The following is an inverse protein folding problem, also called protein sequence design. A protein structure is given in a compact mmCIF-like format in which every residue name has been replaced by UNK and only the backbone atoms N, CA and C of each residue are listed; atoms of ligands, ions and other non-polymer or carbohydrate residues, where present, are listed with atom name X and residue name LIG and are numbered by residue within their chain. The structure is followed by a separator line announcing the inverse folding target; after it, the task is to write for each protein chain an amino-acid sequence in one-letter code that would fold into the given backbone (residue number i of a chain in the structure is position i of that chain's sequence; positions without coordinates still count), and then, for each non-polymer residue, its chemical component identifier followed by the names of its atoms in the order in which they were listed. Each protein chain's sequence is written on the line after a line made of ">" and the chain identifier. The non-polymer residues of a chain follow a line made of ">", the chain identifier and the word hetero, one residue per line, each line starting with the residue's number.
data_IF_065372754053
#
_entry.id   IF_065372754053
#
_cell.length_a   1.000
_cell.length_b   1.000
_cell.length_c   1.000
_cell.angle_alpha   90.00
_cell.angle_beta   90.00
_cell.angle_gamma   90.00
#
_symmetry.space_group_name_H-M   'P 1'
#
loop_
_entity.id
_entity.type
_entity.pdbx_description
1 polymer ?
#
# COMPACT_ATOMS: atom_id res chain seq x y z
N UNK A 1 12.99 11.05 -29.12
CA UNK A 1 13.36 10.08 -27.76
C UNK A 1 14.30 10.40 -27.20
N UNK A 2 14.06 11.05 -26.10
CA UNK A 2 15.07 11.35 -24.91
C UNK A 2 14.34 10.75 -23.47
N UNK A 3 14.58 9.85 -22.75
CA UNK A 3 13.80 9.14 -21.73
C UNK A 3 14.58 10.29 -20.40
N UNK A 4 13.99 10.96 -20.19
CA UNK A 4 14.42 11.71 -18.75
C UNK A 4 14.37 10.79 -16.99
N UNK A 5 15.80 10.38 -17.29
CA UNK A 5 15.82 9.76 -16.21
C UNK A 5 15.85 10.64 -14.61
N UNK A 6 14.44 10.95 -14.06
CA UNK A 6 14.55 11.51 -13.03
C UNK A 6 15.56 11.21 -12.11
N UNK A 7 17.23 11.47 -11.91
CA UNK A 7 17.50 11.30 -11.19
C UNK A 7 16.86 11.59 -9.46
N UNK A 8 16.65 10.96 -8.31
CA UNK A 8 15.91 11.32 -6.91
C UNK A 8 17.94 12.62 -6.79
N UNK A 9 17.33 13.84 -6.66
CA UNK A 9 18.05 14.90 -6.48
C UNK A 9 18.85 14.46 -4.74
N UNK A 10 20.35 14.65 -4.91
CA UNK A 10 20.96 14.50 -4.12
C UNK A 10 20.69 15.17 -2.72
N UNK A 11 19.94 16.07 -2.79
CA UNK A 11 18.98 17.34 -2.11
C UNK A 11 18.19 16.61 -0.98
N UNK A 12 17.75 15.52 -0.96
CA UNK A 12 16.67 14.94 -0.78
C UNK A 12 17.27 13.95 0.95
N UNK A 13 18.74 13.67 0.71
CA UNK A 13 19.16 13.06 2.07
C UNK A 13 20.08 14.13 2.13
N UNK A 14 20.81 14.96 1.90
CA UNK A 14 22.05 15.54 2.75
C UNK A 14 21.50 16.40 4.12
N UNK A 15 20.39 15.86 5.00
CA UNK A 15 20.11 15.42 6.03
C UNK A 15 20.74 14.46 6.77
N UNK A 16 20.62 13.54 5.39
CA UNK A 16 21.24 11.93 6.30
C UNK A 16 22.96 12.18 6.60
N UNK A 17 23.13 13.39 6.08
CA UNK A 17 25.05 13.84 5.72
C UNK A 17 25.19 14.16 7.12
N UNK A 18 24.37 15.25 7.92
CA UNK A 18 24.34 15.84 9.09
C UNK A 18 23.78 14.96 10.49
N UNK A 19 24.18 13.38 10.40
CA UNK A 19 23.32 12.56 10.89
C UNK A 19 24.64 11.10 11.12
N UNK A 20 25.50 11.51 10.99
CA UNK A 20 27.18 10.50 10.38
C UNK A 20 26.79 9.93 12.43
N UNK A 21 27.04 10.24 13.58
CA UNK A 21 26.58 9.28 14.69
C UNK A 21 25.06 8.58 14.52
N UNK A 22 23.92 9.07 14.27
CA UNK A 22 23.11 8.29 14.08
C UNK A 22 23.14 7.03 13.21
N UNK A 23 23.45 7.62 11.69
CA UNK A 23 23.56 6.83 11.07
C UNK A 23 24.12 5.25 11.31
N UNK A 24 25.67 5.83 12.10
CA UNK A 24 26.74 4.92 12.51
C UNK A 24 25.93 3.70 13.21
N UNK A 25 24.69 4.37 14.16
CA UNK A 25 24.31 3.69 15.37
C UNK A 25 23.13 2.84 14.13
N UNK A 26 22.39 3.24 13.40
CA UNK A 26 21.72 2.77 12.53
C UNK A 26 22.29 1.10 11.78
N UNK A 27 23.32 1.61 10.82
CA UNK A 27 23.62 0.92 10.58
C UNK A 27 24.39 -0.25 11.51
N UNK A 28 25.14 0.19 12.56
CA UNK A 28 25.57 -1.21 13.45
C UNK A 28 24.13 -1.95 14.00
N UNK A 29 23.32 -1.24 14.31
CA UNK A 29 22.22 -2.24 14.59
C UNK A 29 21.39 -2.98 13.16
N UNK A 30 21.74 -2.63 12.12
CA UNK A 30 21.50 -3.06 10.84
C UNK A 30 22.09 -4.46 11.18
N UNK A 31 23.39 -4.04 10.77
CA UNK A 31 24.71 -5.42 10.75
C UNK A 31 24.45 -6.27 11.47
N UNK A 32 23.93 -6.06 12.95
CA UNK A 32 23.77 -7.33 13.83
C UNK A 32 22.84 -8.29 13.72
N UNK A 33 21.52 -7.44 13.05
CA UNK A 33 20.69 -8.28 12.79
C UNK A 33 20.73 -8.96 11.31
N UNK A 34 21.32 -8.45 10.44
CA UNK A 34 21.32 -9.56 9.35
C UNK A 34 22.64 -10.56 9.49
N UNK A 35 23.07 -10.17 10.46
CA UNK A 35 23.99 -11.58 11.10
C UNK A 35 23.36 -12.81 11.74
N UNK A 36 22.26 -12.32 11.98
CA UNK A 36 22.05 -13.49 13.44
C UNK A 36 20.32 -13.98 13.34
N UNK A 37 19.62 -13.12 12.85
CA UNK A 37 18.31 -13.62 12.43
C UNK A 37 17.64 -12.82 11.25
N UNK A 38 16.57 -13.30 10.42
CA UNK A 38 15.51 -12.33 9.67
C UNK A 38 14.60 -11.28 10.10
N UNK A 39 14.58 -11.14 11.39
CA UNK A 39 12.78 -10.78 11.77
C UNK A 39 13.41 -9.02 12.06
N UNK A 40 12.48 -8.87 11.11
CA UNK A 40 12.33 -7.27 10.46
C UNK A 40 11.96 -6.48 11.68
N UNK A 41 10.46 -6.93 12.28
CA UNK A 41 10.24 -6.23 13.02
C UNK A 41 10.97 -6.12 14.35
N UNK A 42 11.82 -6.82 15.14
CA UNK A 42 12.71 -6.73 15.73
C UNK A 42 13.42 -5.29 15.47
N UNK A 43 14.12 -5.32 14.26
CA UNK A 43 15.31 -4.70 13.58
C UNK A 43 14.34 -3.02 13.51
N UNK A 44 13.33 -3.04 13.46
CA UNK A 44 12.40 -1.61 12.94
C UNK A 44 12.42 -1.26 14.50
N UNK A 45 11.71 -1.84 15.48
CA UNK A 45 11.40 -1.56 16.83
C UNK A 45 12.93 -0.94 17.15
N UNK A 46 13.66 -1.69 17.36
CA UNK A 46 15.23 -1.16 17.53
C UNK A 46 15.60 0.57 16.87
N UNK A 47 15.33 0.30 15.43
CA UNK A 47 15.49 1.52 14.82
C UNK A 47 14.79 2.65 15.55
N UNK A 48 13.31 2.74 15.78
CA UNK A 48 12.67 3.43 15.73
C UNK A 48 12.91 3.97 17.34
N UNK A 49 13.04 3.11 18.70
CA UNK A 49 13.90 3.41 19.59
C UNK A 49 15.05 4.48 19.34
N UNK A 50 16.29 3.76 18.42
CA UNK A 50 17.10 4.95 18.59
C UNK A 50 16.89 6.42 17.85
N UNK A 51 15.97 6.47 16.95
CA UNK A 51 15.52 7.65 16.22
C UNK A 51 14.66 8.48 17.46
N UNK A 52 13.72 7.67 18.21
CA UNK A 52 13.13 8.58 19.11
C UNK A 52 13.68 9.11 20.19
N UNK A 53 14.94 8.43 20.56
CA UNK A 53 15.95 8.84 21.90
C UNK A 53 17.01 9.90 21.11
N UNK A 54 17.51 9.69 20.04
CA UNK A 54 18.40 10.87 19.46
C UNK A 54 17.90 12.07 19.06
N UNK A 55 17.04 12.13 18.30
CA UNK A 55 16.65 13.11 17.66
C UNK A 55 15.19 13.92 18.81
N UNK A 56 15.85 15.45 19.18
CA UNK A 56 14.92 15.91 19.76
C UNK A 56 13.49 16.89 18.93
N UNK A 57 13.84 16.71 17.72
CA UNK A 57 12.61 17.63 16.78
C UNK A 57 11.86 16.10 16.25
N UNK A 58 10.30 16.46 16.80
CA UNK A 58 9.41 15.58 16.57
C UNK A 58 9.37 15.38 14.49
N UNK A 59 9.80 16.67 13.95
CA UNK A 59 9.85 16.58 12.48
C UNK A 59 10.96 15.85 12.10
N UNK A 60 12.09 15.57 12.61
CA UNK A 60 13.58 15.23 12.20
C UNK A 60 13.31 13.42 12.62
N UNK A 61 12.14 13.44 13.66
CA UNK A 61 11.82 12.15 14.27
C UNK A 61 11.10 11.14 12.76
N UNK A 62 10.22 12.13 12.37
CA UNK A 62 9.38 11.81 11.74
C UNK A 62 9.61 11.75 10.14
N UNK A 63 10.64 12.15 9.65
CA UNK A 63 10.94 12.03 8.47
C UNK A 63 12.09 10.77 8.31
N UNK A 64 13.38 10.41 9.67
CA UNK A 64 13.88 9.84 9.60
C UNK A 64 13.29 7.95 9.77
N UNK A 65 12.47 8.21 10.79
CA UNK A 65 11.23 7.24 10.30
C UNK A 65 10.83 6.85 9.34
N UNK A 66 9.84 8.01 8.53
CA UNK A 66 9.58 7.41 6.86
C UNK A 66 10.88 7.04 6.21
N UNK A 67 12.13 7.53 6.28
CA UNK A 67 13.08 7.18 5.27
C UNK A 67 13.61 5.52 5.31
N UNK A 68 13.60 5.63 6.70
CA UNK A 68 13.87 4.17 7.49
C UNK A 68 12.71 3.05 6.79
N UNK A 69 11.72 3.09 7.42
CA UNK A 69 10.28 2.41 7.20
C UNK A 69 10.15 2.26 5.66
N UNK A 70 10.66 3.39 4.74
CA UNK A 70 10.68 3.20 3.18
C UNK A 70 11.63 2.33 2.45
N UNK A 71 12.89 1.91 2.86
CA UNK A 71 14.07 1.48 2.58
C UNK A 71 13.94 0.07 3.09
N UNK A 72 13.32 -0.44 4.50
CA UNK A 72 13.00 -1.53 4.68
C UNK A 72 11.42 -2.23 4.15
N UNK A 73 10.73 -1.10 3.33
CA UNK A 73 9.73 -1.87 3.04
C UNK A 73 10.08 -2.78 1.53
N UNK A 74 11.60 -1.78 0.92
CA UNK A 74 11.79 -2.18 -0.10
C UNK A 74 12.37 -4.18 -0.86
N UNK A 75 12.58 -4.18 0.96
CA UNK A 75 13.00 -5.69 1.30
C UNK A 75 11.71 -6.94 1.95
N UNK A 76 10.98 -6.11 2.65
CA UNK A 76 9.55 -6.88 3.00
C UNK A 76 8.35 -6.06 3.45
N UNK A 77 8.31 -5.22 2.02
CA UNK A 77 7.15 -4.55 2.12
C UNK A 77 5.81 -5.06 2.95
N UNK A 78 5.47 -6.28 3.16
CA UNK A 78 4.26 -6.54 4.01
C UNK A 78 4.46 -6.51 5.41
N UNK A 79 5.63 -6.99 5.81
CA UNK A 79 5.98 -6.93 7.22
C UNK A 79 6.45 -5.62 7.75
N UNK A 80 6.59 -4.94 6.93
CA UNK A 80 6.81 -3.29 7.02
C UNK A 80 5.61 -2.60 7.32
N UNK A 81 4.62 -2.78 6.59
CA UNK A 81 3.31 -1.90 6.96
C UNK A 81 3.03 -2.72 7.95
N UNK A 82 2.37 -3.82 8.15
CA UNK A 82 2.03 -4.30 9.53
C UNK A 82 2.84 -3.46 10.69
N UNK A 83 3.85 -3.60 10.32
CA UNK A 83 4.77 -2.93 11.92
C UNK A 83 4.28 -1.44 11.96
N UNK A 84 4.06 -0.79 11.06
CA UNK A 84 3.71 0.84 10.88
C UNK A 84 2.33 0.70 11.50
N UNK A 85 1.54 0.16 10.89
CA UNK A 85 0.33 -0.20 10.87
C UNK A 85 -0.34 -0.82 12.75
N UNK A 86 0.58 -1.29 12.82
CA UNK A 86 0.27 -2.08 14.50
C UNK A 86 0.62 -0.84 15.67
N UNK A 87 1.54 0.22 14.97
CA UNK A 87 1.79 1.84 15.83
C UNK A 87 1.42 2.84 15.84
N UNK A 88 0.49 2.82 14.92
CA UNK A 88 -0.63 3.76 14.53
C UNK A 88 0.39 5.02 13.37
N UNK A 89 1.60 4.01 13.45
CA UNK A 89 2.41 5.23 12.49
C UNK A 89 2.26 5.27 10.74
N UNK A 90 1.15 5.03 10.66
CA UNK A 90 0.91 4.35 9.15
C UNK A 90 1.13 6.35 8.56
N UNK A 91 0.48 6.68 9.00
CA UNK A 91 0.78 8.38 8.16
C UNK A 91 2.48 8.84 7.87
N UNK A 92 3.13 7.81 8.22
CA UNK A 92 4.67 8.11 8.42
C UNK A 92 5.11 8.08 6.45
N UNK A 93 4.55 6.44 6.54
CA UNK A 93 4.65 5.91 5.04
C UNK A 93 3.99 6.65 4.36
N UNK A 94 2.43 6.69 4.34
CA UNK A 94 2.13 7.76 3.28
C UNK A 94 2.12 9.14 2.88
N UNK A 95 3.06 9.54 3.66
CA UNK A 95 3.40 11.18 3.37
C UNK A 95 4.59 11.06 2.65
N UNK A 96 5.23 9.68 2.63
CA UNK A 96 6.28 9.12 1.50
C UNK A 96 6.21 9.39 -0.11
N UNK A 97 6.30 10.10 -1.06
CA UNK A 97 6.08 9.94 -2.49
C UNK A 97 6.31 8.56 -2.75
N UNK A 98 7.79 8.15 -3.14
CA UNK A 98 7.97 6.38 -2.87
C UNK A 98 7.21 5.66 -2.01
N UNK A 99 6.70 5.80 -1.42
CA UNK A 99 5.94 4.81 -0.38
C UNK A 99 4.62 4.70 -1.19
N UNK A 100 3.64 5.84 -2.03
CA UNK A 100 2.55 6.02 -2.70
C UNK A 100 2.99 5.30 -3.63
N UNK A 101 4.33 5.26 -4.37
CA UNK A 101 4.16 4.79 -5.93
C UNK A 101 4.45 3.06 -5.55
N UNK A 102 5.10 2.59 -4.45
CA UNK A 102 5.32 1.53 -4.36
C UNK A 102 3.90 0.70 -3.62
N UNK A 103 3.08 1.17 -3.04
CA UNK A 103 1.85 0.74 -2.71
C UNK A 103 0.48 1.03 -3.72
N UNK A 104 0.89 1.70 -4.65
CA UNK A 104 -0.21 2.13 -5.66
C UNK A 104 -0.91 1.44 -6.20
N UNK A 105 -0.11 0.52 -6.74
CA UNK A 105 -0.90 -0.85 -7.77
C UNK A 105 -1.45 -1.93 -6.35
N UNK A 106 -0.63 -2.03 -5.60
CA UNK A 106 -1.68 -2.87 -4.62
C UNK A 106 -3.10 -2.32 -3.72
N UNK A 107 -2.98 -0.86 -3.61
CA UNK A 107 -4.09 0.26 -3.04
C UNK A 107 -5.11 -0.16 -4.21
N UNK A 108 -5.03 -0.01 -5.31
CA UNK A 108 -5.82 0.06 -6.70
C UNK A 108 -5.98 -1.30 -6.36
N UNK A 109 -5.34 -2.42 -6.44
CA UNK A 109 -5.95 -3.89 -6.61
C UNK A 109 -6.83 -4.63 -5.47
N UNK A 110 -6.81 -3.67 -4.36
CA UNK A 110 -7.66 -4.00 -3.15
C UNK A 110 -8.56 -2.98 -3.36
N UNK A 111 -8.65 -1.84 -3.59
CA UNK A 111 -9.98 -1.10 -4.12
C UNK A 111 -10.73 -1.49 -5.01
N UNK A 112 -9.97 -1.85 -6.23
CA UNK A 112 -11.38 -2.95 -6.91
C UNK A 112 -11.63 -4.07 -6.42
N UNK A 113 -10.97 -4.80 -5.90
CA UNK A 113 -11.36 -6.07 -5.23
C UNK A 113 -12.25 -6.17 -4.56
N UNK A 114 -12.19 -4.65 -3.40
CA UNK A 114 -13.09 -4.11 -2.40
C UNK A 114 -14.48 -3.95 -2.84
N UNK A 115 -14.59 -3.16 -4.30
CA UNK A 115 -15.70 -2.87 -5.14
C UNK A 115 -16.32 -4.10 -5.86
N UNK A 116 -15.77 -4.91 -6.59
CA UNK A 116 -16.35 -6.17 -7.16
C UNK A 116 -16.88 -6.79 -6.23
N UNK A 117 -16.48 -7.19 -4.61
CA UNK A 117 -17.10 -8.26 -3.46
C UNK A 117 -18.13 -7.37 -3.12
N UNK A 118 -17.99 -5.79 -2.93
CA UNK A 118 -19.67 -5.19 -2.60
C UNK A 118 -20.32 -5.62 -4.08
N UNK A 119 -20.27 -5.47 -4.89
CA UNK A 119 -21.15 -5.69 -5.87
C UNK A 119 -22.15 -7.14 -6.08
N UNK A 120 -20.98 -7.92 -5.64
CA UNK A 120 -21.23 -9.26 -5.44
C UNK A 120 -22.18 -9.44 -4.40
N UNK A 121 -21.82 -8.84 -3.38
CA UNK A 121 -22.67 -8.82 -2.01
C UNK A 121 -24.12 -8.36 -2.14
N UNK A 122 -24.53 -7.64 -2.94
CA UNK A 122 -25.41 -6.93 -3.15
C UNK A 122 -26.21 -7.62 -4.28
N UNK A 123 -25.56 -8.21 -5.26
CA UNK A 123 -25.98 -8.98 -6.28
C UNK A 123 -26.95 -10.32 -5.33
N UNK A 124 -25.91 -10.91 -4.66
CA UNK A 124 -26.11 -12.12 -3.63
C UNK A 124 -27.29 -12.03 -2.72
N UNK A 125 -27.52 -11.19 -1.90
CA UNK A 125 -28.77 -10.44 -1.21
C UNK A 125 -29.69 -10.13 -1.72
N UNK A 126 -29.88 -9.65 -3.13
CA UNK A 126 -30.83 -8.83 -3.56
C UNK A 126 -31.86 -10.32 -4.84
N UNK A 127 -30.79 -11.09 -5.08
CA UNK A 127 -31.08 -12.27 -6.29
C UNK A 127 -31.16 -13.52 -5.55
N UNK A 128 -30.10 -13.66 -4.85
CA UNK A 128 -30.08 -14.98 -3.95
C UNK A 128 -28.76 -15.50 -4.57
N UNK A 129 -28.14 -16.92 -4.84
CA UNK A 129 -27.04 -17.34 -4.71
C UNK A 129 -26.76 -17.02 -6.51
N UNK A 130 -25.47 -16.68 -6.81
CA UNK A 130 -25.56 -15.82 -7.96
C UNK A 130 -24.97 -16.98 -9.34
N UNK A 131 -24.76 -16.70 -10.38
CA UNK A 131 -24.61 -17.87 -11.57
C UNK A 131 -22.82 -17.28 -11.76
N UNK A 132 -22.37 -18.53 -12.24
CA UNK A 132 -20.84 -18.48 -12.49
C UNK A 132 -20.00 -17.48 -13.20
N UNK A 133 -20.91 -17.46 -14.66
CA UNK A 133 -20.65 -16.81 -15.55
C UNK A 133 -21.02 -15.31 -15.33
N UNK A 134 -21.58 -14.97 -14.50
CA UNK A 134 -22.02 -13.63 -13.81
C UNK A 134 -20.57 -13.30 -12.48
N UNK A 135 -20.52 -14.05 -11.89
CA UNK A 135 -19.06 -14.13 -10.75
C UNK A 135 -18.17 -13.41 -11.46
N UNK A 136 -17.77 -14.25 -13.06
CA UNK A 136 -16.43 -14.57 -13.36
C UNK A 136 -16.47 -13.30 -14.10
N UNK A 137 -17.64 -12.70 -15.00
CA UNK A 137 -17.65 -11.57 -15.64
C UNK A 137 -17.24 -10.14 -15.03
N UNK A 138 -18.25 -9.72 -13.52
CA UNK A 138 -17.62 -9.14 -12.75
C UNK A 138 -15.75 -8.88 -11.96
N UNK A 139 -15.34 -10.28 -12.03
CA UNK A 139 -14.09 -10.47 -11.77
C UNK A 139 -13.00 -10.09 -12.77
N UNK A 140 -13.24 -9.92 -13.87
CA UNK A 140 -12.50 -9.48 -15.32
C UNK A 140 -12.73 -8.05 -15.73
N UNK A 141 -13.86 -7.44 -14.65
CA UNK A 141 -13.59 -5.80 -15.21
C UNK A 141 -12.51 -5.09 -13.94
N UNK A 142 -11.65 -4.43 -15.13
CA UNK A 142 -10.60 -3.82 -14.20
C UNK A 142 -11.07 -1.93 -14.16
N UNK A 143 -12.01 -2.15 -15.03
CA UNK A 143 -12.30 -0.64 -14.61
C UNK A 143 -13.37 0.24 -13.91
N UNK A 144 -12.45 0.59 -12.83
CA UNK A 144 -13.26 1.37 -11.61
C UNK A 144 -14.82 2.01 -11.46
N UNK A 145 -14.54 2.83 -12.88
CA UNK A 145 -15.96 3.64 -13.30
C UNK A 145 -17.10 2.69 -13.29
N UNK A 146 -16.71 1.23 -14.31
CA UNK A 146 -17.87 0.99 -14.60
C UNK A 146 -18.25 -0.01 -13.29
N UNK A 147 -17.23 -0.83 -12.46
CA UNK A 147 -17.72 -1.18 -11.15
C UNK A 147 -18.95 -0.67 -10.40
N UNK A 148 -18.62 0.96 -9.68
CA UNK A 148 -19.55 2.12 -9.56
C UNK A 148 -20.22 2.31 -9.97
N UNK A 149 -20.45 2.24 -11.18
CA UNK A 149 -21.62 2.00 -12.47
C UNK A 149 -22.98 0.83 -11.94
N UNK A 150 -21.60 -0.24 -11.57
CA UNK A 150 -22.59 -1.67 -11.89
C UNK A 150 -23.00 -1.39 -10.26
N UNK A 151 -22.60 -1.32 -9.03
CA UNK A 151 -22.71 -1.15 -8.02
C UNK A 151 -24.27 -0.44 -8.01
N UNK A 152 -24.59 0.30 -8.42
CA UNK A 152 -25.72 1.49 -8.62
C UNK A 152 -26.92 0.63 -9.54
N UNK A 153 -26.63 0.33 -10.61
CA UNK A 153 -27.21 -0.67 -11.53
C UNK A 153 -28.26 -2.28 -10.19
N UNK A 154 -26.86 -2.48 -9.50
CA UNK A 154 -27.58 -3.75 -8.72
C UNK A 154 -29.37 -3.03 -8.02
N UNK A 155 -29.43 -1.46 -7.39
CA UNK A 155 -30.51 -1.41 -6.81
C UNK A 155 -31.39 -1.29 -7.63
N UNK A 156 -30.81 -0.51 -8.76
CA UNK A 156 -32.50 -0.28 -9.94
C UNK A 156 -32.43 -1.88 -11.03
N UNK A 157 -31.65 -2.85 -10.80
CA UNK A 157 -32.13 -3.67 -11.58
C UNK A 157 -33.26 -4.65 -11.06
N UNK A 158 -34.60 -4.75 -11.61
CA UNK A 158 -35.62 -5.87 -11.39
C UNK A 158 -34.94 -7.01 -10.83
N UNK A 159 -34.36 -7.76 -11.73
CA UNK A 159 -34.15 -9.48 -11.93
C UNK A 159 -32.76 -9.07 -12.33
N UNK A 160 -32.14 -10.53 -12.23
CA UNK A 160 -30.45 -10.80 -12.15
C UNK A 160 -30.05 -10.70 -14.02
N UNK A 161 -31.21 -10.54 -14.72
CA UNK A 161 -30.84 -10.96 -16.65
C UNK A 161 -31.02 -9.32 -17.01
N UNK A 162 -31.69 -8.90 -16.08
CA UNK A 162 -31.61 -7.03 -16.58
C UNK A 162 -30.25 -6.49 -16.13
N UNK A 163 -29.98 -7.64 -14.95
CA UNK A 163 -28.26 -6.66 -14.38
C UNK A 163 -27.36 -6.79 -15.44
N UNK A 164 -27.69 -8.61 -15.82
CA UNK A 164 -26.47 -8.69 -16.77
C UNK A 164 -26.39 -8.21 -18.10
N UNK A 165 -27.37 -7.31 -18.57
CA UNK A 165 -27.36 -6.38 -19.63
C UNK A 165 -26.58 -5.50 -19.70
N UNK A 166 -25.91 -4.88 -18.23
CA UNK A 166 -25.29 -4.29 -17.84
C UNK A 166 -24.01 -4.05 -17.69
N UNK A 167 -23.79 -5.46 -17.38
CA UNK A 167 -22.05 -6.08 -17.84
C UNK A 167 -21.45 -5.64 -19.04
N UNK A 168 -20.31 -4.97 -19.47
CA UNK A 168 -19.73 -4.94 -20.56
C UNK A 168 -18.96 -6.42 -20.90
N UNK A 169 -19.28 -6.56 -22.17
CA UNK A 169 -18.45 -7.76 -22.97
C UNK A 169 -17.21 -7.74 -22.40
N UNK A 170 -16.57 -8.80 -22.42
CA UNK A 170 -15.30 -8.71 -22.01
C UNK A 170 -14.10 -8.65 -22.80
N UNK A 171 -13.61 -7.55 -22.06
CA UNK A 171 -12.12 -7.21 -23.65
C UNK A 171 -11.24 -8.57 -23.38
N UNK A 172 -11.05 -9.02 -24.61
CA UNK A 172 -9.74 -9.49 -24.79
C UNK A 172 -9.06 -8.27 -26.23
#
# INVERSE_FOLDING_TARGET
>A
MSSGSSNPSSLNFAFLACYSPLLDRLGAQAERYFKDDPNVEGLLTACVGVVESELESLQERNEVLAVTGLLASLRDRQRVTEFFRRRSMMNLLQQTPLFQELTRDIVLEAEQRGRIHTVLHQLEHKFGPLPEDVMTALQEITDSVTLDRLGLAVLDAPDLDTFRQQIPPAQN
#
